data_IF_702890486251
#
_entry.id   IF_702890486251
#
_cell.length_a   1.000
_cell.length_b   1.000
_cell.length_c   1.000
_cell.angle_alpha   90.00
_cell.angle_beta   90.00
_cell.angle_gamma   90.00
#
_symmetry.space_group_name_H-M   'P 1'
#
loop_
_entity.id
_entity.type
_entity.pdbx_description
1 polymer ?
#
# COMPACT_ATOMS: atom_id res chain seq x y z
N UNK A 1 -1.02 11.45 -3.70
CA UNK A 1 0.88 11.43 -3.21
C UNK A 1 0.10 11.62 -1.68
N UNK A 2 0.41 10.88 -0.47
CA UNK A 2 0.97 10.89 1.01
C UNK A 2 -0.89 10.66 1.73
N UNK A 3 -1.33 9.71 0.77
CA UNK A 3 -2.54 9.37 1.30
C UNK A 3 -2.43 7.98 2.15
N UNK A 4 -2.80 7.37 3.18
CA UNK A 4 -2.76 6.25 4.00
C UNK A 4 -3.96 5.12 3.21
N UNK A 5 -3.20 3.97 3.63
CA UNK A 5 -4.09 3.12 2.56
C UNK A 5 -3.57 1.78 4.00
N UNK A 6 -4.84 0.78 3.46
CA UNK A 6 -4.17 -0.49 3.58
C UNK A 6 -3.98 -1.61 2.19
N UNK A 7 -3.04 -1.73 1.78
CA UNK A 7 -2.72 -2.64 1.01
C UNK A 7 -2.76 -3.87 1.12
N UNK A 8 -3.53 -5.40 -0.04
CA UNK A 8 -3.33 -6.67 -0.39
C UNK A 8 -1.99 -6.76 -1.52
N UNK A 9 -1.40 -7.25 -0.78
CA UNK A 9 -0.33 -8.45 -1.57
C UNK A 9 -0.91 -9.85 -2.07
N UNK A 10 -0.59 -10.67 -2.42
CA UNK A 10 -1.11 -11.99 -2.93
C UNK A 10 0.02 -12.34 -1.84
N UNK A 11 -0.50 -13.67 -0.71
CA UNK A 11 -0.23 -14.49 0.01
C UNK A 11 0.57 -13.74 2.18
N UNK A 12 -0.31 -12.15 1.68
CA UNK A 12 -0.26 -11.55 2.71
C UNK A 12 -1.16 -10.85 3.57
N UNK A 13 -1.59 -10.27 4.54
CA UNK A 13 -2.79 -9.57 5.03
C UNK A 13 -2.92 -8.68 4.41
N UNK A 14 -3.83 -7.66 4.70
CA UNK A 14 -3.72 -6.33 4.64
C UNK A 14 -2.74 -5.56 5.44
N UNK A 15 -1.95 -4.75 4.68
CA UNK A 15 -1.10 -4.23 5.29
C UNK A 15 -1.28 -2.58 5.39
N UNK A 16 -0.78 -1.99 6.01
CA UNK A 16 -0.63 -0.40 6.40
C UNK A 16 0.18 0.41 5.63
N UNK A 17 0.19 1.10 4.56
CA UNK A 17 1.44 1.90 3.68
C UNK A 17 1.21 3.13 3.40
N UNK A 18 1.57 3.94 3.07
CA UNK A 18 1.40 5.74 2.15
C UNK A 18 1.69 5.49 0.75
N UNK A 19 1.03 6.14 0.20
CA UNK A 19 1.04 6.04 -1.73
C UNK A 19 2.21 7.38 -1.81
N UNK A 20 3.09 6.95 -2.41
CA UNK A 20 4.21 7.48 -2.91
C UNK A 20 4.58 7.97 -4.05
N UNK A 21 5.63 9.12 -4.44
CA UNK A 21 5.70 9.22 -5.43
C UNK A 21 7.08 8.23 -6.16
N UNK A 22 7.16 7.72 -7.37
CA UNK A 22 7.78 7.06 -8.23
C UNK A 22 9.87 7.83 -7.86
N UNK A 23 9.39 8.99 -7.69
CA UNK A 23 10.84 9.85 -7.86
C UNK A 23 11.71 8.85 -6.16
N UNK A 24 10.68 8.87 -5.32
CA UNK A 24 11.06 8.06 -3.99
C UNK A 24 11.59 6.56 -3.71
N UNK A 25 11.13 5.88 -4.68
CA UNK A 25 11.74 4.55 -4.80
C UNK A 25 12.65 4.49 -5.40
N UNK A 26 13.21 5.60 -6.57
CA UNK A 26 14.36 5.31 -7.22
C UNK A 26 14.57 4.48 -8.71
N UNK A 27 12.86 4.10 -8.75
CA UNK A 27 12.71 3.09 -10.00
C UNK A 27 11.50 4.11 -11.23
N UNK A 28 10.85 3.05 -11.66
CA UNK A 28 10.27 3.82 -13.24
C UNK A 28 8.69 3.81 -12.49
N UNK A 29 7.94 4.79 -13.28
CA UNK A 29 6.92 5.23 -13.59
C UNK A 29 5.80 4.24 -13.07
N UNK A 30 5.31 4.41 -11.82
CA UNK A 30 3.99 2.84 -11.65
C UNK A 30 3.05 3.05 -13.22
N UNK A 31 2.24 1.84 -13.50
CA UNK A 31 1.96 1.52 -14.48
C UNK A 31 -0.02 2.08 -14.11
N UNK A 32 -0.13 2.36 -15.38
CA UNK A 32 -1.75 3.00 -15.09
C UNK A 32 -2.40 1.90 -14.07
N UNK A 33 -3.97 2.45 -13.18
CA UNK A 33 -4.19 1.34 -12.26
C UNK A 33 -3.26 1.14 -11.39
N UNK A 34 -2.22 1.79 -11.44
CA UNK A 34 -1.43 0.79 -10.36
C UNK A 34 -0.68 2.25 -9.04
N UNK A 35 0.02 1.87 -7.73
CA UNK A 35 0.40 3.08 -7.29
C UNK A 35 1.47 2.28 -6.89
N UNK A 36 3.01 3.21 -6.70
CA UNK A 36 3.58 2.72 -5.39
C UNK A 36 3.13 3.47 -3.79
N UNK A 37 3.48 2.28 -3.14
CA UNK A 37 3.17 2.14 -1.86
C UNK A 37 4.25 2.05 -0.89
N UNK A 38 4.69 2.46 0.04
CA UNK A 38 5.35 2.98 0.65
C UNK A 38 5.33 1.69 2.39
N UNK A 39 5.48 0.57 2.75
CA UNK A 39 4.84 0.01 4.02
C UNK A 39 5.68 0.41 5.05
N UNK A 40 4.63 0.94 5.89
CA UNK A 40 4.48 0.87 7.39
C UNK A 40 5.50 -0.39 8.15
N UNK A 41 6.28 -0.10 9.19
CA UNK A 41 7.33 -1.57 9.65
C UNK A 41 8.74 -1.73 9.25
N UNK A 42 8.41 -1.61 7.92
CA UNK A 42 9.84 -2.02 7.03
C UNK A 42 10.21 -1.28 6.15
N UNK A 43 9.50 -0.14 5.85
CA UNK A 43 9.74 1.07 5.06
C UNK A 43 9.85 0.34 3.21
N UNK A 44 9.82 -0.91 3.19
CA UNK A 44 9.82 -1.60 1.61
C UNK A 44 8.58 -0.46 0.61
N UNK A 45 8.95 -0.95 -0.74
CA UNK A 45 8.11 -0.35 -1.69
C UNK A 45 7.83 -1.55 -2.70
N UNK A 46 6.18 -1.21 -2.56
CA UNK A 46 5.65 -2.02 -3.60
C UNK A 46 4.98 -1.73 -4.77
N UNK A 47 4.94 -2.14 -6.44
CA UNK A 47 3.34 -1.17 -7.04
C UNK A 47 2.20 -2.12 -6.68
N UNK A 48 1.07 -1.83 -6.40
CA UNK A 48 -0.22 -1.95 -5.80
C UNK A 48 -1.44 -1.99 -7.29
N UNK A 49 -2.18 -2.66 -7.30
CA UNK A 49 -3.91 -2.40 -8.12
C UNK A 49 -4.40 -1.18 -7.33
N UNK A 50 -4.99 -0.39 -7.94
CA UNK A 50 -5.78 0.44 -7.16
C UNK A 50 -6.93 -0.20 -6.50
N UNK A 51 -7.10 -1.27 -7.20
CA UNK A 51 -8.75 -2.00 -6.72
C UNK A 51 -8.39 -3.14 -5.43
N UNK A 52 -6.73 -2.77 -4.84
CA UNK A 52 -6.47 -3.88 -4.00
C UNK A 52 -5.66 -2.83 -2.96
N UNK A 53 -6.40 -1.54 -2.86
CA UNK A 53 -5.76 -0.86 -2.01
C UNK A 53 -7.69 -0.11 -1.52
N UNK A 54 -7.44 -0.02 0.14
CA UNK A 54 -8.56 0.89 1.04
C UNK A 54 -8.04 2.02 1.76
N UNK A 55 -8.84 2.61 1.63
CA UNK A 55 -8.04 3.81 2.53
C UNK A 55 -8.04 3.48 4.16
N UNK A 56 -7.29 4.11 4.72
CA UNK A 56 -6.67 3.41 6.14
C UNK A 56 -8.15 3.38 7.32
N UNK A 57 -8.89 4.41 6.71
CA UNK A 57 -9.85 4.77 7.64
C UNK A 57 -10.97 3.47 7.74
N UNK A 58 -10.77 2.58 6.52
CA UNK A 58 -11.37 1.12 6.25
C UNK A 58 -10.76 0.21 7.30
N UNK A 59 -10.33 1.07 8.68
CA UNK A 59 -9.54 -0.43 9.41
C UNK A 59 -10.28 -1.13 10.09
N UNK A 60 -11.87 -1.12 10.19
CA UNK A 60 -12.72 -2.64 10.66
C UNK A 60 -12.20 -3.53 9.68
N UNK A 61 -12.24 -3.37 8.42
CA UNK A 61 -12.23 -4.15 7.37
C UNK A 61 -10.65 -5.40 6.99
N UNK A 62 -9.56 -4.26 7.41
CA UNK A 62 -8.80 -4.62 6.99
C UNK A 62 -7.56 -5.27 8.28
N UNK A 63 -7.72 -4.66 9.67
CA UNK A 63 -7.22 -4.79 10.68
C UNK A 63 -7.30 -6.22 10.92
N UNK A 64 -5.88 -6.93 11.18
CA UNK A 64 -6.18 -8.53 11.40
C UNK A 64 -5.89 -8.29 13.23
N UNK A 65 -6.54 -8.49 13.90
CA UNK A 65 -6.12 -8.90 15.37
C UNK A 65 -5.43 -9.98 15.35
N UNK A 66 -4.10 -9.97 16.32
CA UNK A 66 -3.83 -11.66 16.73
C UNK A 66 -4.74 -12.40 17.31
N UNK A 67 -4.86 -13.75 16.86
CA UNK A 67 -5.48 -14.80 17.76
C UNK A 67 -4.53 -15.60 18.84
#
# INVERSE_FOLDING_TARGET
IGELVWGKLRGFSWWPGRIVSWLMTGRSRAAEGTRWVMWFGDGKFSVVCVEKLLPLSSFHNAFHQPT
#
